data_IF_976688756204
#
_entry.id   IF_976688756204
#
_cell.length_a   1.000
_cell.length_b   1.000
_cell.length_c   1.000
_cell.angle_alpha   90.00
_cell.angle_beta   90.00
_cell.angle_gamma   90.00
#
_symmetry.space_group_name_H-M   'P 1'
#
loop_
_entity.id
_entity.type
_entity.pdbx_description
1 polymer ?
#
# COMPACT_ATOMS: atom_id res chain seq x y z
N UNK A 1 -3.01 20.18 -20.46
CA UNK A 1 -4.66 21.17 -20.90
C UNK A 1 -5.08 19.95 -20.92
N UNK A 2 -5.88 19.29 -19.73
CA UNK A 2 -6.36 18.32 -19.15
C UNK A 2 -6.75 18.64 -17.75
N UNK A 3 -6.97 19.36 -16.62
CA UNK A 3 -6.73 19.22 -15.44
C UNK A 3 -7.48 20.51 -14.98
N UNK A 4 -8.32 21.11 -16.19
CA UNK A 4 -8.75 22.71 -15.28
C UNK A 4 -10.47 22.63 -16.12
N UNK A 5 -10.99 22.04 -15.77
CA UNK A 5 -12.09 22.23 -15.16
C UNK A 5 -13.05 21.03 -14.18
N UNK A 6 -13.29 20.98 -13.15
CA UNK A 6 -14.38 20.70 -11.93
C UNK A 6 -13.53 21.93 -10.72
N UNK A 7 -14.68 22.84 -10.72
CA UNK A 7 -15.00 23.47 -9.69
C UNK A 7 -15.89 24.84 -9.72
N UNK A 8 -16.90 24.71 -10.20
CA UNK A 8 -18.38 25.99 -10.47
C UNK A 8 -19.06 25.68 -9.83
N UNK A 9 -19.18 25.18 -8.46
CA UNK A 9 -20.70 25.59 -7.49
C UNK A 9 -20.03 25.51 -6.01
N UNK A 10 -20.28 26.83 -5.64
CA UNK A 10 -19.97 26.95 -4.48
C UNK A 10 -21.55 26.52 -3.67
N UNK A 11 -21.49 25.55 -3.00
CA UNK A 11 -22.73 24.93 -2.18
C UNK A 11 -22.34 25.90 -0.52
N UNK A 12 -22.39 26.85 0.08
CA UNK A 12 -21.91 26.98 1.02
C UNK A 12 -22.28 26.45 2.27
N UNK A 13 -22.23 25.27 3.11
CA UNK A 13 -23.56 24.29 3.70
C UNK A 13 -22.34 25.29 4.96
N UNK A 14 -23.18 26.07 6.06
CA UNK A 14 -22.35 26.42 7.43
C UNK A 14 -23.18 25.14 8.26
N UNK A 15 -22.60 24.54 8.66
CA UNK A 15 -22.97 23.52 9.96
C UNK A 15 -22.01 23.54 10.70
N UNK A 16 -22.22 23.99 12.25
CA UNK A 16 -21.32 23.95 13.09
C UNK A 16 -21.22 23.13 14.22
N UNK A 17 -20.80 21.85 13.65
CA UNK A 17 -20.32 20.92 14.77
C UNK A 17 -19.22 21.32 15.78
N UNK A 18 -18.99 21.70 17.24
CA UNK A 18 -17.73 22.02 17.74
C UNK A 18 -17.51 20.09 18.36
N UNK A 19 -17.01 20.02 17.27
CA UNK A 19 -16.05 18.86 18.07
C UNK A 19 -14.63 19.50 18.48
N UNK A 20 -14.15 19.27 19.45
CA UNK A 20 -12.82 19.61 19.96
C UNK A 20 -11.99 18.08 19.71
N UNK A 21 -11.07 18.36 18.50
CA UNK A 21 -10.38 17.17 18.37
C UNK A 21 -9.16 17.24 18.82
N UNK A 22 -8.33 16.59 19.91
CA UNK A 22 -7.07 16.80 20.04
C UNK A 22 -6.01 15.71 18.67
N UNK A 23 -6.10 16.45 18.08
CA UNK A 23 -4.99 14.80 16.70
C UNK A 23 -3.56 15.14 17.60
N UNK A 24 -2.90 14.28 18.28
CA UNK A 24 -1.64 14.24 18.38
C UNK A 24 -1.32 12.77 17.96
N UNK A 25 0.37 12.49 18.12
CA UNK A 25 0.94 11.45 17.27
C UNK A 25 0.57 9.90 17.86
N UNK A 26 -0.35 9.66 18.89
CA UNK A 26 -1.20 8.88 19.62
C UNK A 26 -2.51 8.73 18.90
N UNK A 27 -3.07 8.91 17.80
CA UNK A 27 -4.70 9.55 17.25
C UNK A 27 -5.48 10.35 17.87
N UNK A 28 -6.56 10.34 17.68
CA UNK A 28 -7.71 11.15 17.69
C UNK A 28 -8.47 10.98 19.28
N UNK A 29 -7.92 11.90 20.27
CA UNK A 29 -8.65 12.08 21.42
C UNK A 29 -9.57 13.57 21.57
N UNK A 30 -10.87 12.35 22.08
CA UNK A 30 -12.11 13.46 22.28
C UNK A 30 -12.40 14.11 23.97
N UNK A 31 -12.02 15.10 24.16
CA UNK A 31 -12.22 16.03 25.64
C UNK A 31 -13.96 15.85 25.55
N UNK A 32 -14.27 15.18 27.09
CA UNK A 32 -15.63 15.75 27.55
C UNK A 32 -16.96 15.11 26.93
N UNK A 33 -17.33 13.95 26.29
CA UNK A 33 -18.39 13.14 25.79
C UNK A 33 -17.80 11.51 26.21
N UNK A 34 -19.17 10.69 26.77
CA UNK A 34 -18.87 9.70 26.52
C UNK A 34 -19.26 9.02 25.32
N UNK A 35 -18.13 7.80 25.15
CA UNK A 35 -17.46 7.74 23.81
C UNK A 35 -18.64 6.94 23.22
N UNK A 36 -19.52 6.42 23.43
CA UNK A 36 -20.88 6.04 22.61
C UNK A 36 -22.00 7.18 22.08
N UNK A 37 -21.67 8.83 22.79
CA UNK A 37 -22.60 8.90 21.99
C UNK A 37 -22.18 10.01 21.03
N UNK A 38 -20.24 10.04 20.47
CA UNK A 38 -19.87 10.80 19.73
C UNK A 38 -19.90 9.89 18.36
N UNK A 39 -19.74 8.35 18.40
CA UNK A 39 -20.00 7.33 17.59
C UNK A 39 -21.75 7.88 17.23
N UNK A 40 -22.57 7.77 17.75
CA UNK A 40 -24.04 8.20 17.48
C UNK A 40 -24.12 9.30 16.32
N UNK A 41 -24.04 10.37 16.70
CA UNK A 41 -23.72 11.76 16.26
C UNK A 41 -23.25 11.52 14.84
N UNK A 42 -22.18 10.54 14.96
CA UNK A 42 -21.25 10.13 13.80
C UNK A 42 -22.29 9.59 12.70
N UNK A 43 -22.92 8.18 13.05
CA UNK A 43 -23.99 7.62 12.34
C UNK A 43 -25.03 8.76 11.79
N UNK A 44 -25.67 9.50 12.78
CA UNK A 44 -26.11 10.49 12.32
C UNK A 44 -25.92 11.37 11.49
N UNK A 45 -24.84 11.88 11.47
CA UNK A 45 -24.71 13.06 10.17
C UNK A 45 -24.11 12.14 9.19
N UNK A 46 -23.54 11.26 9.19
CA UNK A 46 -22.92 10.11 7.89
C UNK A 46 -24.52 9.93 7.49
N UNK A 47 -25.53 9.72 7.81
CA UNK A 47 -26.53 8.60 7.48
C UNK A 47 -27.87 10.27 7.42
N UNK A 48 -27.70 11.07 7.64
CA UNK A 48 -27.96 12.30 7.23
C UNK A 48 -28.04 13.03 6.25
N UNK A 49 -26.58 12.89 5.32
CA UNK A 49 -25.56 13.24 4.47
C UNK A 49 -26.13 12.86 2.96
N UNK A 50 -25.88 13.31 2.26
CA UNK A 50 -26.13 13.22 0.60
C UNK A 50 -25.39 12.93 0.11
N UNK A 51 -24.88 12.27 -1.34
CA UNK A 51 -23.89 11.81 -1.77
C UNK A 51 -22.51 12.51 -1.19
N UNK A 52 -22.41 11.46 -0.56
CA UNK A 52 -20.79 11.58 -0.11
C UNK A 52 -20.03 10.24 -0.06
N UNK A 53 -18.50 10.88 -0.45
CA UNK A 53 -17.48 10.02 -0.91
C UNK A 53 -16.14 9.82 0.35
N UNK A 54 -16.00 9.16 1.07
CA UNK A 54 -15.28 8.84 2.60
C UNK A 54 -13.99 7.74 2.00
N UNK A 55 -12.50 8.66 2.05
CA UNK A 55 -11.78 7.59 1.72
C UNK A 55 -10.67 8.25 2.29
N UNK A 56 -10.64 6.40 2.87
CA UNK A 56 -9.16 6.05 4.20
C UNK A 56 -8.28 5.57 3.18
N UNK A 57 -7.00 6.56 3.20
CA UNK A 57 -5.72 6.29 2.71
C UNK A 57 -5.22 5.12 3.74
N UNK A 58 -4.26 3.83 3.25
CA UNK A 58 -3.19 3.08 3.82
C UNK A 58 -4.17 3.17 5.41
N UNK A 59 -5.42 2.00 5.13
CA UNK A 59 -6.08 2.10 6.17
C UNK A 59 -5.62 0.92 7.23
N UNK A 60 -4.44 0.26 6.94
CA UNK A 60 -3.34 -0.48 7.56
C UNK A 60 -2.49 0.55 8.54
N UNK A 61 -2.05 1.25 8.61
CA UNK A 61 -1.39 2.63 8.83
C UNK A 61 -2.60 2.98 10.44
N UNK A 62 -3.77 3.06 9.95
CA UNK A 62 -4.94 2.82 11.17
C UNK A 62 -4.95 1.66 12.06
N UNK A 63 -3.98 0.71 11.71
CA UNK A 63 -3.98 -0.37 13.00
C UNK A 63 -4.41 -0.03 14.38
N UNK A 64 -5.40 -0.85 14.50
CA UNK A 64 -6.73 -0.68 15.20
C UNK A 64 -7.94 0.17 14.53
N UNK A 65 -8.32 -0.14 13.48
CA UNK A 65 -9.86 -0.43 13.16
C UNK A 65 -10.54 -0.92 14.53
N UNK A 66 -10.55 -0.31 15.36
CA UNK A 66 -11.82 -0.59 17.07
C UNK A 66 -12.51 -1.13 15.87
N UNK A 67 -12.96 -1.94 17.34
CA UNK A 67 -14.94 -2.93 16.69
C UNK A 67 -15.74 -1.56 16.71
N UNK A 68 -15.51 -0.65 17.18
CA UNK A 68 -16.71 0.83 17.52
C UNK A 68 -16.08 1.35 15.59
N UNK A 69 -14.89 1.62 15.27
CA UNK A 69 -15.23 2.07 13.72
C UNK A 69 -15.67 1.05 12.85
N UNK A 70 -15.51 -0.30 12.96
CA UNK A 70 -16.18 -1.15 12.17
C UNK A 70 -17.99 -0.94 12.55
N UNK A 71 -18.02 -0.65 13.77
CA UNK A 71 -19.50 -0.75 13.76
C UNK A 71 -20.38 0.57 13.16
N UNK A 72 -19.52 1.47 12.93
CA UNK A 72 -19.77 2.98 12.32
C UNK A 72 -19.67 2.30 10.71
N UNK A 73 -19.32 2.12 10.04
CA UNK A 73 -18.73 1.21 8.77
C UNK A 73 -20.03 0.67 8.50
N UNK A 74 -20.52 -0.32 9.49
CA UNK A 74 -21.16 -1.46 9.39
C UNK A 74 -22.85 -0.73 9.05
N UNK A 75 -22.70 -0.19 10.46
CA UNK A 75 -24.32 1.07 10.29
C UNK A 75 -24.53 1.55 9.23
N UNK A 76 -23.52 2.90 8.57
CA UNK A 76 -23.84 3.56 7.22
C UNK A 76 -23.91 2.29 6.54
N UNK A 77 -22.97 1.90 5.99
CA UNK A 77 -23.21 0.57 4.76
C UNK A 77 -25.06 0.35 4.97
N UNK A 78 -25.72 -0.43 5.95
CA UNK A 78 -26.67 -0.96 5.91
C UNK A 78 -27.97 0.47 5.49
N UNK A 79 -27.53 1.89 6.16
CA UNK A 79 -28.81 2.63 6.27
C UNK A 79 -28.61 3.51 5.56
N UNK A 80 -27.50 3.84 5.02
CA UNK A 80 -27.65 5.49 3.94
C UNK A 80 -26.77 4.13 2.72
N UNK A 81 -27.04 4.36 1.51
CA UNK A 81 -26.48 4.02 -0.10
C UNK A 81 -26.13 4.75 -0.88
N UNK A 82 -26.31 6.72 -0.06
CA UNK A 82 -25.40 7.54 -0.75
C UNK A 82 -24.15 8.18 -0.15
N UNK A 83 -24.02 7.61 0.74
CA UNK A 83 -22.28 7.12 1.66
C UNK A 83 -21.55 6.17 1.10
N UNK A 84 -20.58 6.56 -0.02
CA UNK A 84 -19.54 5.72 -0.41
C UNK A 84 -18.39 5.50 0.26
N UNK A 85 -17.64 5.03 0.73
CA UNK A 85 -16.81 4.31 1.73
C UNK A 85 -15.19 3.60 0.70
N UNK A 86 -14.14 4.49 0.29
CA UNK A 86 -13.20 3.84 -0.58
C UNK A 86 -12.02 3.46 0.42
N UNK A 87 -11.50 2.39 0.54
CA UNK A 87 -10.41 2.30 1.44
C UNK A 87 -8.93 1.51 0.83
N UNK A 88 -8.03 2.29 0.55
CA UNK A 88 -6.71 1.83 0.24
C UNK A 88 -5.95 1.32 1.16
N UNK A 89 -5.18 0.71 0.70
CA UNK A 89 -4.15 -0.32 1.28
C UNK A 89 -2.81 -1.17 0.25
N UNK A 90 -1.49 -0.26 0.76
CA UNK A 90 -0.52 -1.74 0.42
C UNK A 90 -0.42 -2.98 0.67
N UNK A 91 -0.95 -3.03 1.92
CA UNK A 91 -1.02 -4.56 2.48
C UNK A 91 -1.85 -5.64 2.29
N UNK A 92 -1.75 -6.54 1.45
CA UNK A 92 -2.87 -7.56 1.51
C UNK A 92 -3.74 -8.48 2.10
N UNK A 93 -2.95 -8.51 3.25
CA UNK A 93 -3.16 -8.91 5.04
C UNK A 93 -4.68 -8.19 5.12
N UNK A 94 -4.45 -6.54 5.35
CA UNK A 94 -5.45 -5.81 5.97
C UNK A 94 -6.52 -6.42 4.87
N UNK A 95 -6.74 -5.61 3.60
CA UNK A 95 -7.33 -6.04 2.78
C UNK A 95 -8.34 -7.48 3.16
N UNK A 96 -7.65 -8.52 3.17
CA UNK A 96 -8.29 -9.75 3.70
C UNK A 96 -9.15 -9.66 4.36
N UNK A 97 -8.45 -9.00 5.88
CA UNK A 97 -9.41 -8.84 6.73
C UNK A 97 -10.78 -8.15 6.82
N UNK A 98 -10.80 -6.90 5.69
CA UNK A 98 -12.07 -6.03 5.25
C UNK A 98 -12.90 -6.61 4.59
N UNK A 99 -12.63 -7.33 3.55
CA UNK A 99 -13.03 -8.46 2.39
C UNK A 99 -13.79 -9.85 3.22
N UNK A 100 -13.10 -10.16 4.43
CA UNK A 100 -13.47 -11.57 4.68
C UNK A 100 -13.17 -11.51 5.91
N UNK A 101 -14.58 -10.37 6.75
CA UNK A 101 -14.40 -10.16 8.41
C UNK A 101 -14.71 -11.30 9.11
N UNK A 102 -14.08 -11.82 10.34
CA UNK A 102 -14.88 -12.97 11.29
C UNK A 102 -16.33 -12.86 11.46
N UNK A 103 -17.11 -14.07 11.78
CA UNK A 103 -18.46 -14.41 12.07
C UNK A 103 -18.86 -13.35 12.79
N UNK A 104 -18.05 -12.55 13.69
CA UNK A 104 -18.98 -11.73 14.79
C UNK A 104 -18.51 -10.06 14.75
N UNK A 105 -18.05 -10.27 13.36
CA UNK A 105 -17.60 -8.45 12.54
C UNK A 105 -19.11 -8.31 12.27
N UNK A 106 -19.65 -6.81 12.72
CA UNK A 106 -20.14 -5.87 12.05
C UNK A 106 -20.53 -5.91 10.42
N UNK A 107 -19.32 -5.85 9.96
CA UNK A 107 -18.76 -6.30 8.40
C UNK A 107 -19.15 -7.70 8.06
N UNK A 108 -19.63 -8.54 8.61
CA UNK A 108 -19.96 -9.93 8.15
C UNK A 108 -20.85 -9.56 7.05
N UNK A 109 -20.98 -10.98 6.08
CA UNK A 109 -21.64 -10.69 4.85
C UNK A 109 -21.70 -9.67 4.09
N UNK A 110 -20.61 -8.67 4.06
CA UNK A 110 -21.03 -7.05 3.37
C UNK A 110 -19.62 -7.30 2.85
N UNK A 111 -19.10 -8.20 1.59
CA UNK A 111 -17.41 -7.76 1.17
C UNK A 111 -17.63 -6.55 0.72
N UNK A 112 -16.47 -5.54 0.64
CA UNK A 112 -16.39 -4.45 -0.25
C UNK A 112 -16.22 -4.98 -1.93
N UNK A 113 -16.07 -3.97 -2.31
CA UNK A 113 -16.24 -4.05 -4.04
C UNK A 113 -14.26 -4.29 -3.92
N UNK A 114 -13.67 -5.41 -4.64
CA UNK A 114 -12.37 -5.29 -4.68
C UNK A 114 -11.57 -4.69 -5.86
N UNK A 115 -10.89 -3.60 -5.90
CA UNK A 115 -10.50 -2.59 -6.85
C UNK A 115 -9.13 -3.02 -7.00
N UNK A 116 -7.97 -3.80 -7.55
CA UNK A 116 -6.43 -3.87 -7.47
C UNK A 116 -6.13 -3.53 -8.80
N UNK A 117 -5.21 -2.85 -8.36
CA UNK A 117 -4.15 -2.46 -9.13
C UNK A 117 -2.82 -3.02 -9.30
N UNK A 118 -2.48 -3.46 -10.19
CA UNK A 118 -1.22 -4.48 -10.68
C UNK A 118 -0.22 -3.25 -10.88
N UNK A 119 0.94 -3.61 -11.31
CA UNK A 119 1.81 -3.18 -12.08
C UNK A 119 1.38 -3.25 -13.75
N UNK A 120 1.65 -2.30 -14.43
CA UNK A 120 1.38 -2.30 -15.85
C UNK A 120 2.32 -3.44 -16.27
N UNK A 121 1.84 -3.94 -17.74
CA UNK A 121 2.41 -4.41 -18.38
C UNK A 121 3.33 -4.20 -19.15
N UNK A 122 3.98 -4.91 -20.23
CA UNK A 122 4.99 -4.49 -21.13
C UNK A 122 4.49 -2.91 -21.76
N UNK A 123 3.19 -3.43 -22.53
CA UNK A 123 2.94 -2.39 -23.39
C UNK A 123 2.02 -1.61 -22.95
N UNK A 124 1.92 -1.39 -21.90
CA UNK A 124 0.76 -0.30 -20.86
C UNK A 124 2.44 0.83 -20.56
N UNK A 125 3.59 0.28 -20.28
CA UNK A 125 4.29 0.66 -19.69
C UNK A 125 5.15 1.40 -20.47
N UNK A 126 5.43 1.26 -21.93
CA UNK A 126 6.03 1.44 -23.08
C UNK A 126 4.84 3.04 -23.32
N UNK A 127 3.41 2.75 -23.62
CA UNK A 127 2.63 3.91 -23.89
C UNK A 127 2.56 4.76 -22.73
N UNK A 128 3.02 4.24 -21.15
CA UNK A 128 2.65 5.54 -20.45
C UNK A 128 4.15 6.16 -20.56
N UNK A 129 5.19 5.49 -20.96
CA UNK A 129 6.52 6.44 -20.80
C UNK A 129 6.56 7.30 -22.07
N UNK A 130 5.96 6.67 -23.75
CA UNK A 130 5.99 7.91 -24.49
C UNK A 130 4.99 8.81 -23.99
N UNK A 131 3.47 8.38 -24.07
CA UNK A 131 2.59 9.51 -23.74
C UNK A 131 3.33 10.59 -22.38
N UNK A 132 4.05 10.11 -21.35
CA UNK A 132 5.01 11.07 -20.78
C UNK A 132 5.95 12.25 -21.12
N UNK A 133 6.92 11.54 -21.91
CA UNK A 133 7.59 12.14 -23.02
C UNK A 133 7.26 12.99 -23.83
N UNK A 134 6.47 12.53 -24.86
CA UNK A 134 5.71 13.14 -25.87
C UNK A 134 5.06 14.76 -25.34
N UNK A 135 4.07 14.46 -23.96
CA UNK A 135 3.46 15.98 -23.68
C UNK A 135 4.76 16.77 -23.35
N UNK A 136 5.86 16.61 -23.23
CA UNK A 136 7.38 17.52 -23.47
C UNK A 136 7.91 17.77 -24.91
N UNK A 137 7.03 17.21 -26.00
CA UNK A 137 7.86 17.04 -27.10
C UNK A 137 8.97 16.44 -27.13
N UNK A 138 9.33 15.25 -26.41
CA UNK A 138 10.35 14.15 -26.46
C UNK A 138 9.29 13.29 -27.23
N UNK A 139 10.99 12.65 -28.49
CA UNK A 139 10.88 10.96 -28.41
C UNK A 139 11.83 10.73 -27.81
N UNK A 140 11.34 9.13 -27.42
CA UNK A 140 12.16 8.00 -26.81
C UNK A 140 12.01 6.68 -27.12
N UNK A 141 13.29 5.79 -27.34
CA UNK A 141 13.21 5.19 -27.97
C UNK A 141 13.66 4.06 -27.05
N UNK A 142 14.04 4.18 -25.52
CA UNK A 142 14.98 3.11 -24.66
C UNK A 142 13.68 2.54 -23.62
N UNK A 143 12.67 2.62 -23.70
CA UNK A 143 11.81 2.09 -23.22
C UNK A 143 11.76 0.53 -22.54
N UNK A 144 11.93 -0.36 -23.59
CA UNK A 144 12.99 -1.77 -23.02
C UNK A 144 13.40 -1.51 -21.68
N UNK A 145 14.75 -0.62 -22.37
CA UNK A 145 15.71 -0.74 -21.36
C UNK A 145 15.30 -0.11 -19.92
N UNK A 146 14.38 0.76 -19.79
CA UNK A 146 13.49 1.05 -18.25
C UNK A 146 12.56 0.00 -17.51
N UNK A 147 11.69 -0.71 -18.36
CA UNK A 147 11.00 -1.79 -18.06
C UNK A 147 11.63 -2.74 -17.68
N UNK A 148 12.74 -2.70 -18.24
CA UNK A 148 13.59 -3.83 -17.55
C UNK A 148 14.11 -3.90 -16.28
N UNK A 149 14.56 -3.10 -15.64
CA UNK A 149 15.13 -2.37 -14.46
C UNK A 149 13.97 -2.11 -13.30
N UNK A 150 12.70 -1.43 -14.00
CA UNK A 150 11.44 -1.07 -13.50
C UNK A 150 10.02 -1.64 -13.17
N UNK A 151 10.46 -2.80 -13.84
CA UNK A 151 8.96 -3.75 -14.25
C UNK A 151 7.49 -3.45 -14.00
N UNK A 152 7.34 -2.25 -14.90
CA UNK A 152 5.57 -1.77 -14.97
C UNK A 152 5.42 -1.19 -13.79
N UNK A 153 6.06 -0.96 -12.49
CA UNK A 153 5.76 -0.14 -11.59
C UNK A 153 5.74 1.62 -11.66
N UNK A 154 4.25 2.05 -11.56
CA UNK A 154 4.03 3.68 -12.36
C UNK A 154 4.85 4.21 -11.39
N UNK A 155 5.08 4.39 -10.20
CA UNK A 155 5.50 5.07 -9.54
C UNK A 155 7.42 5.05 -9.67
N UNK A 156 8.05 3.93 -9.77
CA UNK A 156 9.50 4.46 -10.63
C UNK A 156 9.46 4.38 -11.87
N UNK A 157 8.42 4.31 -12.98
CA UNK A 157 8.39 5.31 -13.86
C UNK A 157 8.33 6.16 -14.33
N UNK A 158 7.21 7.02 -13.64
CA UNK A 158 7.23 8.36 -13.35
C UNK A 158 8.40 9.22 -12.40
N UNK A 159 9.49 8.29 -11.77
CA UNK A 159 10.06 9.21 -11.01
C UNK A 159 11.90 9.26 -12.09
N UNK A 160 11.33 7.78 -12.86
CA UNK A 160 12.67 8.02 -13.81
C UNK A 160 11.94 9.13 -14.92
N UNK A 161 10.69 9.27 -15.27
CA UNK A 161 10.60 9.92 -16.26
C UNK A 161 11.04 11.64 -16.15
N UNK A 162 10.56 12.10 -14.87
CA UNK A 162 10.99 12.81 -13.71
C UNK A 162 12.54 13.48 -13.72
N UNK A 163 13.52 12.63 -13.56
CA UNK A 163 14.65 12.31 -13.55
C UNK A 163 15.35 13.12 -14.82
N UNK A 164 15.04 12.14 -15.98
CA UNK A 164 15.30 12.10 -17.52
C UNK A 164 14.96 13.19 -18.14
N UNK A 165 13.49 13.48 -17.84
CA UNK A 165 13.25 14.39 -19.31
C UNK A 165 13.10 15.86 -18.61
N UNK A 166 12.42 15.82 -17.06
CA UNK A 166 12.03 17.23 -16.37
C UNK A 166 13.27 17.65 -15.79
N UNK A 167 14.19 17.08 -15.71
CA UNK A 167 16.03 17.22 -14.45
C UNK A 167 16.70 17.78 -15.75
N UNK A 168 16.43 16.75 -16.81
CA UNK A 168 17.60 16.54 -17.75
C UNK A 168 18.75 15.74 -17.91
N UNK A 169 18.46 14.89 -16.47
CA UNK A 169 19.53 14.00 -16.58
C UNK A 169 19.69 13.01 -17.68
N UNK A 170 21.25 12.54 -17.97
CA UNK A 170 21.30 11.60 -18.97
C UNK A 170 20.62 10.71 -18.40
N UNK A 171 20.72 9.66 -19.17
CA UNK A 171 19.78 8.16 -19.22
C UNK A 171 20.36 7.13 -18.18
N UNK A 172 21.38 7.02 -18.31
CA UNK A 172 22.43 6.06 -17.46
C UNK A 172 22.31 6.67 -15.77
N UNK A 173 22.54 8.21 -15.61
CA UNK A 173 22.46 8.68 -14.63
C UNK A 173 21.00 8.69 -13.85
N UNK A 174 19.34 9.01 -15.05
CA UNK A 174 18.11 9.29 -14.23
C UNK A 174 18.33 7.67 -13.54
N UNK A 175 18.30 6.53 -14.57
CA UNK A 175 18.09 5.25 -14.74
C UNK A 175 18.48 5.07 -13.02
N UNK A 176 19.83 5.12 -12.93
CA UNK A 176 20.64 4.82 -11.65
C UNK A 176 20.12 5.85 -9.99
N UNK A 177 19.85 7.09 -10.52
CA UNK A 177 19.20 7.68 -9.10
C UNK A 177 17.67 7.20 -8.71
N UNK A 178 17.23 6.90 -9.86
CA UNK A 178 15.64 6.44 -9.71
C UNK A 178 15.65 4.86 -9.08
N UNK A 179 16.62 4.47 -9.44
CA UNK A 179 17.04 2.90 -8.80
C UNK A 179 17.77 3.33 -7.11
N UNK A 180 18.49 4.31 -7.34
CA UNK A 180 19.06 4.84 -5.84
C UNK A 180 18.03 5.27 -4.82
N UNK A 181 17.11 6.01 -5.20
CA UNK A 181 15.61 6.44 -4.48
C UNK A 181 15.46 5.68 -4.19
N UNK A 182 14.65 4.62 -5.17
CA UNK A 182 13.56 3.76 -4.97
C UNK A 182 14.24 2.57 -3.72
N UNK A 183 15.54 2.06 -3.59
CA UNK A 183 15.98 1.43 -2.57
C UNK A 183 16.10 2.67 -1.70
N UNK A 184 16.13 2.98 -1.82
CA UNK A 184 15.95 4.21 -0.14
C UNK A 184 14.84 4.05 0.58
N UNK A 185 13.56 4.34 -0.43
CA UNK A 185 12.03 4.13 0.08
C UNK A 185 11.91 3.24 0.27
N UNK A 186 11.83 2.04 -0.07
CA UNK A 186 11.43 0.81 -0.03
C UNK A 186 12.23 -0.05 1.01
N UNK A 187 13.80 -0.02 1.47
CA UNK A 187 14.41 0.04 2.52
C UNK A 187 13.70 0.67 4.03
N UNK A 188 13.26 2.55 4.14
CA UNK A 188 12.53 2.76 4.74
C UNK A 188 11.39 1.96 5.18
N UNK A 189 10.68 1.02 4.30
CA UNK A 189 9.25 1.16 4.50
C UNK A 189 9.20 -0.70 5.03
N UNK A 190 10.74 -1.57 4.15
CA UNK A 190 10.87 -2.53 4.93
C UNK A 190 11.23 -2.45 6.52
N UNK A 191 12.23 -1.59 6.95
CA UNK A 191 12.26 -0.98 8.14
C UNK A 191 11.39 -0.68 9.09
N UNK A 192 10.56 -0.10 8.57
CA UNK A 192 9.50 0.02 9.00
C UNK A 192 8.23 -1.10 9.62
N UNK A 193 8.48 -2.21 8.52
CA UNK A 193 8.16 -3.37 9.10
C UNK A 193 8.47 -3.99 9.67
N UNK A 194 9.75 -4.48 10.05
CA UNK A 194 10.65 -4.85 11.05
C UNK A 194 10.90 -4.16 12.36
N UNK A 195 10.14 -2.78 11.99
CA UNK A 195 10.16 -2.27 13.66
C UNK A 195 9.74 -3.04 15.24
N UNK A 196 8.49 -3.50 14.36
CA UNK A 196 7.71 -4.60 15.55
C UNK A 196 7.71 -6.05 15.29
N UNK A 197 9.06 -6.56 14.65
CA UNK A 197 9.48 -8.05 14.66
C UNK A 197 10.65 -8.42 15.18
N UNK A 198 9.88 -9.54 16.01
CA UNK A 198 11.43 -9.92 17.13
C UNK A 198 12.27 -10.21 16.56
N UNK A 199 12.37 -11.45 15.41
CA UNK A 199 13.46 -12.05 14.60
C UNK A 199 13.91 -11.52 13.48
N UNK A 200 13.97 -9.93 13.29
CA UNK A 200 13.90 -9.51 12.42
C UNK A 200 15.25 -9.91 11.16
N UNK A 201 16.22 -10.64 11.81
CA UNK A 201 17.22 -11.24 11.04
C UNK A 201 16.53 -11.91 10.35
N UNK A 202 15.51 -12.87 10.67
CA UNK A 202 15.08 -13.86 9.82
C UNK A 202 14.25 -13.39 8.36
N UNK A 203 13.49 -12.56 8.96
CA UNK A 203 13.29 -11.42 7.46
C UNK A 203 13.73 -11.08 6.31
N UNK A 204 15.01 -10.74 6.62
CA UNK A 204 16.41 -10.29 6.05
C UNK A 204 16.89 -11.12 5.38
N UNK A 205 17.14 -12.05 6.26
CA UNK A 205 17.73 -13.85 5.37
C UNK A 205 16.47 -14.31 4.37
N UNK A 206 15.58 -14.18 4.63
CA UNK A 206 14.36 -14.94 3.63
C UNK A 206 14.60 -13.91 2.59
N UNK A 207 14.69 -12.66 3.03
CA UNK A 207 14.22 -11.97 1.46
C UNK A 207 15.42 -11.68 0.69
N UNK A 208 17.28 -12.21 1.28
CA UNK A 208 17.88 -12.71 0.67
C UNK A 208 18.15 -13.86 0.07
N UNK A 209 17.64 -15.13 0.25
CA UNK A 209 17.28 -16.23 -0.12
C UNK A 209 16.03 -16.15 -1.19
N UNK A 210 15.47 -15.42 -1.31
CA UNK A 210 14.45 -15.14 -2.30
C UNK A 210 14.57 -14.45 -3.85
N UNK A 211 16.37 -14.02 -3.86
CA UNK A 211 16.89 -13.27 -5.22
C UNK A 211 17.59 -14.86 -5.98
N UNK A 212 17.29 -15.85 -5.19
CA UNK A 212 17.90 -17.12 -5.79
C UNK A 212 16.80 -18.23 -5.88
N UNK A 213 16.31 -18.33 -4.93
CA UNK A 213 15.38 -19.75 -4.99
C UNK A 213 13.82 -19.16 -4.30
N UNK A 214 12.92 -19.70 -5.04
CA UNK A 214 11.39 -19.41 -5.62
C UNK A 214 10.54 -20.24 -4.17
N UNK A 215 11.08 -21.29 -4.04
CA UNK A 215 10.40 -22.55 -3.40
C UNK A 215 10.89 -22.62 -1.80
N UNK A 216 9.68 -22.79 -0.98
CA UNK A 216 9.37 -22.87 0.13
C UNK A 216 10.95 -23.83 1.35
N UNK A 217 10.93 -24.91 0.52
CA UNK A 217 12.05 -25.78 0.97
C UNK A 217 13.45 -25.31 0.26
N UNK A 218 13.88 -24.49 -0.69
CA UNK A 218 14.90 -24.18 -1.16
C UNK A 218 14.89 -22.82 -0.51
N UNK A 219 13.78 -21.91 -0.34
CA UNK A 219 13.87 -20.64 0.80
C UNK A 219 14.76 -20.71 1.98
N UNK A 220 13.76 -21.97 2.66
CA UNK A 220 14.40 -22.81 4.38
C UNK A 220 15.40 -22.88 4.11
N UNK A 221 16.09 -24.13 3.33
CA UNK A 221 17.48 -24.43 3.10
C UNK A 221 18.46 -23.49 3.22
N UNK A 222 18.53 -22.66 2.18
CA UNK A 222 18.97 -20.91 2.25
C UNK A 222 18.90 -20.37 3.49
N UNK A 223 18.09 -20.36 4.58
CA UNK A 223 17.84 -19.50 5.40
C UNK A 223 19.02 -19.86 6.81
N UNK A 224 18.64 -21.69 6.54
CA UNK A 224 19.14 -22.54 8.16
C UNK A 224 20.84 -22.47 7.40
N UNK A 225 21.22 -22.45 6.58
CA UNK A 225 22.83 -22.25 5.92
C UNK A 225 23.01 -21.13 6.36
N UNK A 226 22.04 -20.59 6.43
CA UNK A 226 23.09 -18.80 7.21
C UNK A 226 22.68 -18.54 8.42
N UNK A 227 21.88 -19.16 9.41
CA UNK A 227 21.37 -18.83 10.47
C UNK A 227 21.16 -20.41 11.50
N UNK A 228 21.49 -21.21 10.99
CA UNK A 228 21.27 -22.61 11.62
C UNK A 228 19.63 -22.95 11.77
N UNK A 229 19.19 -23.98 12.02
CA UNK A 229 18.34 -24.49 12.25
C UNK A 229 16.63 -23.62 12.33
N UNK A 230 16.08 -23.34 11.77
CA UNK A 230 14.97 -23.00 12.02
C UNK A 230 13.45 -23.53 11.65
N UNK A 231 12.31 -23.59 12.89
CA UNK A 231 11.21 -24.55 13.08
C UNK A 231 10.07 -23.82 11.58
N UNK A 232 9.72 -25.05 11.31
CA UNK A 232 8.52 -24.58 10.21
C UNK A 232 7.60 -24.10 10.36
N UNK A 233 6.75 -23.98 11.49
CA UNK A 233 5.96 -22.82 11.84
C UNK A 233 6.54 -21.49 11.67
N UNK A 234 7.40 -21.28 12.33
CA UNK A 234 8.19 -19.70 12.79
C UNK A 234 8.44 -19.59 11.26
N UNK A 235 9.66 -20.08 10.64
CA UNK A 235 9.80 -20.17 8.97
C UNK A 235 8.56 -19.06 7.92
N UNK A 236 7.19 -20.69 8.25
CA UNK A 236 5.79 -20.27 7.52
C UNK A 236 5.24 -18.64 7.99
N UNK A 237 5.51 -18.60 9.25
CA UNK A 237 4.45 -17.48 9.58
C UNK A 237 5.45 -15.90 9.05
N UNK A 238 6.56 -16.50 9.13
CA UNK A 238 7.57 -14.91 8.77
C UNK A 238 7.56 -14.74 7.15
N UNK A 239 7.37 -15.96 6.65
CA UNK A 239 7.35 -16.00 5.31
C UNK A 239 5.74 -15.53 4.71
N UNK A 240 5.13 -15.72 5.51
CA UNK A 240 3.32 -15.29 5.06
C UNK A 240 3.38 -14.46 5.67
N UNK A 241 3.63 -13.55 6.91
CA UNK A 241 3.95 -12.02 6.92
C UNK A 241 4.85 -11.28 5.83
N UNK A 242 5.30 -11.49 4.94
CA UNK A 242 6.23 -10.91 3.66
C UNK A 242 5.14 -11.07 2.77
N UNK A 243 4.13 -11.58 2.47
CA UNK A 243 3.14 -12.07 1.64
C UNK A 243 2.29 -11.16 2.05
N UNK A 244 1.88 -10.50 3.56
CA UNK A 244 1.07 -9.94 3.44
C UNK A 244 1.12 -8.54 3.50
N UNK A 245 2.22 -8.34 3.98
CA UNK A 245 2.53 -6.99 3.62
C UNK A 245 3.25 -6.85 2.30
N UNK A 246 2.97 -7.32 1.22
CA UNK A 246 2.77 -7.38 -0.28
C UNK A 246 4.69 -6.74 -0.54
N UNK A 247 5.48 -7.44 0.40
CA UNK A 247 7.09 -7.69 -0.11
C UNK A 247 7.40 -8.84 -0.77
N UNK A 248 6.67 -9.64 -0.51
CA UNK A 248 6.64 -10.79 -1.21
C UNK A 248 5.55 -11.71 -1.99
N UNK A 249 5.34 -12.24 -3.26
CA UNK A 249 3.84 -12.56 -3.64
C UNK A 249 4.14 -14.14 -3.87
N UNK A 250 3.10 -15.01 -3.56
CA UNK A 250 3.49 -16.27 -3.88
C UNK A 250 2.13 -16.44 -4.98
N UNK A 251 2.76 -17.35 -5.99
CA UNK A 251 1.79 -17.93 -7.20
C UNK A 251 2.14 -19.16 -7.32
N UNK A 252 1.32 -20.37 -7.08
CA UNK A 252 1.17 -21.59 -6.97
C UNK A 252 2.10 -21.66 -5.81
N UNK A 253 3.00 -22.68 -5.89
CA UNK A 253 4.04 -22.89 -4.99
C UNK A 253 5.48 -21.94 -5.41
N UNK A 254 5.06 -21.39 -5.82
CA UNK A 254 6.70 -20.09 -5.53
C UNK A 254 6.29 -18.82 -5.29
N UNK A 255 7.48 -18.09 -4.28
CA UNK A 255 7.45 -17.12 -3.78
C UNK A 255 8.52 -15.92 -4.71
N UNK A 256 8.10 -15.12 -4.91
CA UNK A 256 8.66 -13.64 -5.36
C UNK A 256 8.91 -12.63 -4.85
N UNK A 257 9.63 -11.83 -5.13
CA UNK A 257 10.27 -10.60 -4.35
C UNK A 257 8.95 -9.90 -5.48
N UNK A 258 8.10 -8.54 -4.92
CA UNK A 258 7.30 -8.17 -5.79
C UNK A 258 7.54 -6.79 -6.81
N UNK A 259 8.82 -5.89 -5.81
CA UNK A 259 9.18 -5.03 -6.25
C UNK A 259 10.99 -5.38 -7.00
N UNK A 260 11.09 -4.76 -7.83
CA UNK A 260 12.29 -4.81 -8.30
C UNK A 260 13.31 -4.04 -7.75
N UNK A 261 13.38 -2.67 -6.50
CA UNK A 261 14.05 -2.46 -5.72
C UNK A 261 14.34 -3.23 -4.65
N UNK A 262 13.87 -4.12 -4.11
CA UNK A 262 13.76 -4.51 -3.31
C UNK A 262 14.40 -6.01 -3.09
N UNK A 263 14.73 -5.87 -5.03
CA UNK A 263 15.76 -6.94 -5.42
C UNK A 263 17.09 -6.53 -5.35
N UNK A 264 17.58 -5.04 -5.30
CA UNK A 264 18.37 -4.51 -5.20
C UNK A 264 19.04 -4.13 -4.31
N UNK A 265 18.26 -4.18 -2.71
CA UNK A 265 18.80 -3.99 -1.48
C UNK A 265 19.76 -5.23 -1.26
N UNK A 266 20.65 -4.72 -0.54
CA UNK A 266 21.27 -6.07 0.18
C UNK A 266 21.03 -5.99 1.61
N UNK A 267 20.24 -7.02 1.77
CA UNK A 267 19.58 -7.00 3.37
C UNK A 267 21.08 -7.85 4.54
N UNK A 268 21.98 -8.17 4.27
CA UNK A 268 23.13 -8.39 5.03
C UNK A 268 23.11 -7.74 6.28
N UNK A 269 22.69 -6.19 6.30
CA UNK A 269 23.21 -5.24 6.83
C UNK A 269 21.61 -5.04 7.77
N UNK A 270 20.65 -6.01 7.85
CA UNK A 270 19.85 -6.32 8.96
C UNK A 270 20.76 -6.60 10.02
#
# INVERSE_FOLDING_TARGET
MLVSEINKEKISWRFKVNINFLITSAGIEIRGGSKGRVVNSLIELLNSSDDIVIAFDEVQELSFASKQFLDVLGNVYATNPKVHIIFSGSYVGLVKALLSPPSDSPLHGRPPTEIRLKPFDKEKSIYFLEKGMQELGIRFNRHDEVIEKLDGIVGWLTLFGNFHVVRKLDFEIALRETIGEGKKIMLEEFNHFLSNKENKQLYCNIMNVLKLASKWKDIKNGVEIRMGKVDDKVFSNALQNLVNFNFVSKVDDEYKIVDPMLKEINFNKC
#
